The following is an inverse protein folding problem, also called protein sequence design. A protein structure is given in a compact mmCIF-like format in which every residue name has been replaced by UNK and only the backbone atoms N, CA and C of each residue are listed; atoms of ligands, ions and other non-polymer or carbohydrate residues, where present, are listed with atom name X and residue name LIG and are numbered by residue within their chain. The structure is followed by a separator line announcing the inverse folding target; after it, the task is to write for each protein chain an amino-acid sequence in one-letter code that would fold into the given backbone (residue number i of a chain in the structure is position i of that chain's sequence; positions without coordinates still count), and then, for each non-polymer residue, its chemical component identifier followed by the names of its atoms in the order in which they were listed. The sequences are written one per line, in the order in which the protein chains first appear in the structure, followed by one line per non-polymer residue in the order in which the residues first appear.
data_IF_878898669186
#
_entry.id   IF_878898669186
#
_cell.length_a   1.000
_cell.length_b   1.000
_cell.length_c   1.000
_cell.angle_alpha   90.00
_cell.angle_beta   90.00
_cell.angle_gamma   90.00
#
_symmetry.space_group_name_H-M   'P 1'
#
loop_
_entity.id
_entity.type
_entity.pdbx_description
1 polymer ?
#
# COMPACT_ATOMS: atom_id res chain seq x y z
N UNK A 1 24.79 3.25 -0.39
CA UNK A 1 24.00 3.16 0.90
C UNK A 1 22.72 3.60 0.46
N UNK A 2 21.82 3.14 -0.06
CA UNK A 2 20.35 3.42 -0.52
C UNK A 2 19.65 3.99 0.61
N UNK A 3 19.28 5.12 0.87
CA UNK A 3 18.13 5.76 1.80
C UNK A 3 16.94 5.74 0.99
N UNK A 4 16.12 4.63 1.84
CA UNK A 4 14.63 4.79 1.71
C UNK A 4 13.93 5.51 2.70
N UNK A 5 13.59 6.89 2.22
CA UNK A 5 12.85 7.57 2.84
C UNK A 5 11.18 7.66 2.90
N UNK A 6 10.93 6.87 3.73
CA UNK A 6 9.16 6.93 3.92
C UNK A 6 8.64 8.25 4.76
N UNK A 7 7.84 8.86 3.53
CA UNK A 7 7.60 10.09 3.97
C UNK A 7 5.68 9.89 4.40
N UNK A 8 6.46 10.20 5.89
CA UNK A 8 4.80 9.66 6.47
C UNK A 8 3.78 11.43 6.32
N UNK A 9 2.95 10.91 5.64
CA UNK A 9 1.73 12.10 5.70
C UNK A 9 0.82 11.71 6.33
N UNK A 10 0.83 12.80 7.38
CA UNK A 10 -0.43 13.02 8.74
C UNK A 10 -1.56 13.79 8.05
N UNK A 11 -1.86 13.99 7.13
CA UNK A 11 -3.50 14.74 6.88
C UNK A 11 -4.44 13.92 6.17
N UNK A 12 -5.61 14.08 6.28
CA UNK A 12 -6.95 12.78 6.21
C UNK A 12 -6.89 13.31 4.53
N UNK A 13 -6.50 14.53 3.73
CA UNK A 13 -6.49 14.86 2.28
C UNK A 13 -5.20 14.22 1.39
N UNK A 14 -4.01 14.27 2.44
CA UNK A 14 -2.90 13.70 2.12
C UNK A 14 -2.60 12.23 2.95
N UNK A 15 -3.14 11.41 2.23
CA UNK A 15 -2.28 9.78 3.45
C UNK A 15 -2.27 8.92 2.23
N UNK A 16 -1.68 7.78 3.18
CA UNK A 16 -1.80 6.61 2.25
C UNK A 16 -2.83 5.76 2.63
N UNK A 17 -3.01 5.07 1.62
CA UNK A 17 -4.35 3.97 1.95
C UNK A 17 -3.93 2.75 1.30
N UNK A 18 -4.12 1.67 2.00
CA UNK A 18 -4.18 0.46 1.64
C UNK A 18 -5.79 -0.35 0.80
N UNK A 19 -5.27 -0.55 -0.35
CA UNK A 19 -6.62 -1.01 -1.66
C UNK A 19 -6.74 -1.71 -2.04
N UNK A 20 -6.79 -2.43 -2.63
CA UNK A 20 -7.58 -3.80 -3.47
C UNK A 20 -7.05 -3.12 -4.52
N UNK A 21 -5.92 -3.39 -5.55
CA UNK A 21 -5.82 -2.84 -6.81
C UNK A 21 -6.19 -3.96 -8.16
N UNK A 22 -7.08 -5.05 -7.55
CA UNK A 22 -8.60 -5.62 -8.31
C UNK A 22 -8.17 -7.13 -8.30
N UNK A 23 -8.81 -8.23 -9.15
CA UNK A 23 -8.90 -9.98 -9.38
C UNK A 23 -8.86 -9.75 -10.73
N UNK A 24 -7.48 -10.66 -10.88
CA UNK A 24 -7.14 -11.22 -11.93
C UNK A 24 -8.65 -12.32 -12.27
N UNK A 25 -8.64 -11.96 -13.55
CA UNK A 25 -9.63 -12.57 -14.06
C UNK A 25 -10.10 -13.87 -14.27
N UNK A 26 -8.57 -14.90 -14.43
CA UNK A 26 -8.45 -15.92 -14.78
C UNK A 26 -8.19 -16.98 -13.31
N UNK A 27 -6.91 -16.51 -12.59
CA UNK A 27 -6.46 -17.22 -11.61
C UNK A 27 -7.83 -16.72 -10.35
N UNK A 28 -8.64 -15.93 -10.31
CA UNK A 28 -9.30 -14.96 -9.29
C UNK A 28 -9.02 -14.64 -8.23
N UNK A 29 -7.42 -14.51 -8.30
CA UNK A 29 -6.64 -13.64 -7.20
C UNK A 29 -6.78 -12.52 -7.41
N UNK A 30 -6.30 -11.28 -6.19
CA UNK A 30 -6.49 -10.08 -6.00
C UNK A 30 -4.75 -9.67 -5.56
N UNK A 31 -4.49 -8.73 -6.66
CA UNK A 31 -3.64 -8.11 -5.76
C UNK A 31 -4.01 -6.68 -4.85
N UNK A 32 -3.07 -6.57 -4.16
CA UNK A 32 -2.75 -5.01 -3.15
C UNK A 32 -2.63 -4.05 -3.46
N UNK A 33 -2.34 -3.05 -3.33
CA UNK A 33 -1.72 -1.83 -3.30
C UNK A 33 -1.61 -0.97 -2.21
N UNK A 34 -0.48 0.01 -2.39
CA UNK A 34 -0.53 1.37 -1.14
C UNK A 34 -0.61 2.60 -1.79
N UNK A 35 -1.55 3.27 -1.90
CA UNK A 35 -1.75 4.07 -3.08
C UNK A 35 -1.36 5.64 -1.94
N UNK A 36 -0.83 6.70 -2.48
CA UNK A 36 -0.67 8.22 -2.18
C UNK A 36 -1.87 8.54 -2.75
N UNK A 37 -3.16 9.39 -1.64
CA UNK A 37 -4.04 10.51 -2.08
C UNK A 37 -2.99 12.06 -1.59
N UNK A 38 -3.41 12.90 -2.65
CA UNK A 38 -3.32 14.68 -1.85
C UNK A 38 -4.65 14.97 -3.12
N UNK A 39 -5.12 16.32 -2.07
CA UNK A 39 -6.04 16.84 -1.33
C UNK A 39 -7.33 16.23 -1.74
N UNK A 40 -7.53 14.97 -1.11
CA UNK A 40 -8.49 14.01 -1.26
C UNK A 40 -8.45 13.16 -2.49
N UNK A 41 -7.37 13.12 -3.69
CA UNK A 41 -7.59 12.37 -4.75
C UNK A 41 -6.35 11.56 -4.51
N UNK A 42 -6.63 10.31 -5.43
CA UNK A 42 -5.91 9.54 -6.09
C UNK A 42 -4.57 9.89 -6.84
N UNK A 43 -3.73 10.13 -6.22
CA UNK A 43 -2.30 10.97 -6.96
C UNK A 43 -1.05 9.98 -7.32
N UNK A 44 -1.02 8.60 -6.70
CA UNK A 44 -0.42 7.83 -7.50
C UNK A 44 -0.22 6.43 -6.81
N UNK A 45 0.19 5.40 -7.21
CA UNK A 45 0.74 4.30 -6.52
C UNK A 45 1.80 3.84 -6.16
N UNK A 46 2.21 3.72 -4.69
CA UNK A 46 3.72 3.25 -3.79
C UNK A 46 4.18 2.27 -4.32
N UNK A 47 3.12 0.78 -4.04
CA UNK A 47 3.49 -0.44 -3.84
C UNK A 47 2.57 -1.10 -5.09
N UNK A 48 2.34 -2.12 -5.31
CA UNK A 48 1.86 -3.32 -5.97
C UNK A 48 2.25 -4.25 -5.60
N UNK A 49 1.35 -5.54 -5.78
CA UNK A 49 1.69 -6.48 -5.22
C UNK A 49 1.33 -7.85 -6.98
N UNK A 50 1.76 -8.78 -7.22
CA UNK A 50 0.87 -9.56 -8.03
C UNK A 50 -0.36 -10.09 -7.62
N UNK A 51 -1.10 -10.29 -8.59
CA UNK A 51 -2.73 -11.13 -8.18
C UNK A 51 -2.09 -12.32 -7.24
N UNK A 52 -1.84 -12.45 -6.48
CA UNK A 52 -1.35 -13.85 -5.26
C UNK A 52 -2.37 -14.23 -4.26
N UNK A 53 -3.44 -12.85 -3.64
CA UNK A 53 -4.15 -13.30 -2.75
C UNK A 53 -5.43 -13.96 -3.08
N UNK A 54 -6.30 -14.61 -1.82
CA UNK A 54 -7.52 -15.20 -2.10
C UNK A 54 -8.74 -14.11 -2.17
N UNK A 55 -8.42 -13.16 -1.61
CA UNK A 55 -9.50 -12.19 -1.19
C UNK A 55 -9.15 -10.51 -1.05
N UNK A 56 -9.73 -9.78 -1.42
CA UNK A 56 -9.22 -8.47 -1.39
C UNK A 56 -9.10 -7.90 0.46
N UNK A 57 -9.65 -8.88 1.02
CA UNK A 57 -9.21 -8.23 2.57
C UNK A 57 -7.92 -8.92 2.93
N UNK A 58 -7.53 -9.90 2.08
CA UNK A 58 -6.31 -10.28 2.50
C UNK A 58 -5.22 -9.45 1.63
N UNK A 59 -5.51 -8.78 0.48
CA UNK A 59 -4.18 -8.20 0.03
C UNK A 59 -4.38 -6.81 1.16
N UNK A 60 -5.53 -6.19 1.11
CA UNK A 60 -5.39 -4.96 2.26
C UNK A 60 -4.90 -5.55 3.60
N UNK A 61 -4.82 -6.48 4.21
CA UNK A 61 -4.38 -6.73 5.04
C UNK A 61 -2.55 -7.06 4.93
N UNK A 62 -1.88 -7.85 4.08
CA UNK A 62 -0.64 -7.50 3.82
C UNK A 62 -0.31 -6.30 3.33
N UNK A 63 -0.94 -5.24 2.64
CA UNK A 63 0.07 -4.33 2.68
C UNK A 63 -0.51 -3.35 3.76
N UNK A 64 -1.40 -3.27 4.64
CA UNK A 64 -0.99 -2.75 5.74
C UNK A 64 0.22 -3.21 6.69
N UNK A 65 -0.14 -4.29 6.60
CA UNK A 65 1.61 -5.09 7.48
C UNK A 65 2.64 -4.71 6.84
N UNK A 66 3.06 -4.17 5.16
CA UNK A 66 3.95 -3.60 5.19
C UNK A 66 4.37 -2.42 5.33
N UNK A 67 3.09 -1.70 4.73
CA UNK A 67 3.15 -0.56 5.52
C UNK A 67 3.89 -0.31 7.30
N UNK A 68 3.53 -1.28 7.88
CA UNK A 68 3.67 -1.06 9.66
C UNK A 68 5.28 -1.17 9.59
N UNK A 69 5.62 -2.25 8.69
CA UNK A 69 7.41 -2.73 8.82
C UNK A 69 8.16 -1.73 8.47
N UNK A 70 7.88 -0.79 7.58
CA UNK A 70 8.06 0.34 7.13
C UNK A 70 8.44 1.15 7.88
N UNK A 71 7.14 1.82 8.94
CA UNK A 71 7.30 2.45 9.72
C UNK A 71 8.12 2.25 10.89
N UNK A 72 7.96 0.57 10.95
CA UNK A 72 8.93 0.42 12.33
C UNK A 72 10.23 0.51 11.97
N UNK A 73 10.68 0.13 10.79
CA UNK A 73 12.04 0.66 9.73
C UNK A 73 13.02 2.06 9.98
N UNK A 74 11.52 2.98 9.73
CA UNK A 74 12.17 4.49 10.14
C UNK A 74 12.58 4.79 11.20
N UNK A 75 11.81 4.15 12.13
CA UNK A 75 12.01 4.69 13.79
C UNK A 75 13.76 4.48 14.04
N UNK A 76 13.77 3.24 13.82
CA UNK A 76 15.26 2.57 14.32
C UNK A 76 16.23 3.24 13.92
N UNK A 77 16.30 4.13 12.54
CA UNK A 77 17.48 5.13 11.90
C UNK A 77 17.63 6.56 12.98
#
# INVERSE_FOLDING_TARGET
MTRYTAFVIQNEDNDIRCEPYGQHKETKKWAGAVNLYHDGFFHTTLLSSEPVFESSKASIAYMEDVVKQIRAADVLV
#
